data_IF_880770613059
#
_entry.id   IF_880770613059
#
_cell.length_a   1.000
_cell.length_b   1.000
_cell.length_c   1.000
_cell.angle_alpha   90.00
_cell.angle_beta   90.00
_cell.angle_gamma   90.00
#
_symmetry.space_group_name_H-M   'P 1'
#
loop_
_entity.id
_entity.type
_entity.pdbx_description
1 polymer ?
#
# COMPACT_ATOMS: atom_id res chain seq x y z
N UNK A 1 -22.48 -64.24 -16.93
CA UNK A 1 -24.47 -63.89 -17.00
C UNK A 1 -24.27 -64.08 -14.98
N UNK A 2 -24.25 -63.95 -13.84
CA UNK A 2 -24.73 -64.01 -13.00
C UNK A 2 -23.89 -62.53 -11.82
N UNK A 3 -23.23 -61.69 -13.08
CA UNK A 3 -23.33 -60.41 -12.47
C UNK A 3 -24.18 -59.32 -13.41
N UNK A 4 -24.90 -59.31 -13.99
CA UNK A 4 -25.81 -58.43 -14.49
C UNK A 4 -27.02 -58.69 -14.06
N UNK A 5 -27.72 -59.86 -13.05
CA UNK A 5 -28.69 -59.94 -12.08
C UNK A 5 -28.87 -58.85 -11.22
N UNK A 6 -27.70 -59.26 -10.05
CA UNK A 6 -26.90 -58.21 -9.05
C UNK A 6 -26.84 -56.97 -9.17
N UNK A 7 -26.77 -56.57 -10.17
CA UNK A 7 -26.84 -55.03 -10.61
C UNK A 7 -28.10 -54.47 -10.76
N UNK A 8 -28.79 -55.72 -11.46
CA UNK A 8 -30.31 -54.91 -11.86
C UNK A 8 -31.36 -54.54 -10.68
N UNK A 9 -31.10 -55.68 -9.67
CA UNK A 9 -32.19 -55.93 -8.51
C UNK A 9 -31.54 -54.86 -7.44
N UNK A 10 -30.33 -54.56 -7.26
CA UNK A 10 -30.12 -53.17 -6.38
C UNK A 10 -30.18 -52.36 -6.83
N UNK A 11 -29.92 -51.82 -8.97
CA UNK A 11 -30.59 -50.54 -8.98
C UNK A 11 -31.92 -50.26 -8.77
N UNK A 12 -32.85 -51.92 -9.28
CA UNK A 12 -34.50 -51.15 -8.97
C UNK A 12 -34.80 -51.22 -7.34
N UNK A 13 -33.85 -51.59 -6.27
CA UNK A 13 -34.46 -51.54 -5.01
C UNK A 13 -33.56 -50.05 -4.46
N UNK A 14 -32.72 -48.91 -5.09
CA UNK A 14 -32.17 -47.68 -5.46
C UNK A 14 -33.65 -47.18 -5.83
N UNK A 15 -34.26 -47.53 -6.85
CA UNK A 15 -35.19 -46.84 -7.53
C UNK A 15 -36.43 -47.15 -7.16
N UNK A 16 -36.69 -48.14 -6.41
CA UNK A 16 -37.93 -48.14 -5.34
C UNK A 16 -38.11 -47.91 -3.47
N UNK A 17 -36.62 -47.49 -3.83
CA UNK A 17 -36.68 -46.57 -2.20
C UNK A 17 -36.66 -44.56 -2.73
N UNK A 18 -36.29 -44.50 -3.87
CA UNK A 18 -36.40 -43.75 -4.49
C UNK A 18 -37.73 -42.66 -4.49
N UNK A 19 -38.58 -43.38 -5.23
CA UNK A 19 -40.34 -42.94 -5.36
C UNK A 19 -40.78 -42.75 -3.88
N UNK A 20 -40.14 -43.43 -2.67
CA UNK A 20 -40.95 -42.97 -1.64
C UNK A 20 -40.59 -41.97 -1.11
N UNK A 21 -39.17 -41.82 -1.42
CA UNK A 21 -38.10 -40.21 -1.05
C UNK A 21 -38.95 -39.24 -1.49
N UNK A 22 -39.08 -39.11 -3.38
CA UNK A 22 -39.57 -38.24 -3.62
C UNK A 22 -41.00 -37.90 -3.09
N UNK A 23 -42.05 -38.68 -2.71
CA UNK A 23 -43.31 -38.90 -2.27
C UNK A 23 -43.25 -38.56 -0.77
N UNK A 24 -41.91 -38.98 0.10
CA UNK A 24 -41.64 -38.44 1.49
C UNK A 24 -41.58 -36.52 1.45
N UNK A 25 -40.41 -36.19 0.16
CA UNK A 25 -40.00 -34.78 0.11
C UNK A 25 -40.99 -34.20 -0.38
N UNK A 26 -42.23 -34.60 -1.31
CA UNK A 26 -43.34 -34.05 -1.29
C UNK A 26 -44.31 -34.12 -0.22
N UNK A 27 -44.31 -34.75 0.68
CA UNK A 27 -45.30 -34.78 1.31
C UNK A 27 -44.62 -33.89 2.73
N UNK A 28 -43.49 -33.72 3.18
CA UNK A 28 -43.05 -32.58 3.76
C UNK A 28 -42.72 -31.37 3.47
N UNK A 29 -43.12 -30.97 2.21
CA UNK A 29 -42.84 -30.09 1.41
C UNK A 29 -44.47 -29.49 1.62
N UNK A 30 -45.86 -30.16 1.50
CA UNK A 30 -47.10 -30.22 2.06
C UNK A 30 -47.38 -29.73 3.39
N UNK A 31 -46.53 -30.56 3.99
CA UNK A 31 -46.44 -30.37 6.09
C UNK A 31 -45.41 -29.40 6.24
N UNK A 32 -44.60 -28.29 5.57
CA UNK A 32 -44.07 -27.55 5.64
C UNK A 32 -42.92 -27.78 6.82
N UNK A 33 -42.13 -29.48 6.07
CA UNK A 33 -40.88 -29.69 7.06
C UNK A 33 -39.70 -30.01 6.06
N UNK A 34 -39.67 -27.76 6.14
CA UNK A 34 -38.75 -27.93 4.92
C UNK A 34 -37.39 -28.27 5.45
N UNK A 35 -36.65 -28.15 6.74
CA UNK A 35 -35.20 -29.30 6.98
C UNK A 35 -35.25 -30.91 6.81
N UNK A 36 -35.97 -31.43 6.56
CA UNK A 36 -35.67 -32.69 6.13
C UNK A 36 -35.80 -32.68 4.93
N UNK A 37 -36.64 -32.22 3.92
CA UNK A 37 -36.60 -31.61 2.60
C UNK A 37 -34.80 -30.89 2.13
N UNK A 38 -34.66 -29.83 2.58
CA UNK A 38 -32.90 -29.39 2.80
C UNK A 38 -31.97 -30.52 3.09
N UNK A 39 -31.96 -31.29 4.28
CA UNK A 39 -31.17 -32.26 4.60
C UNK A 39 -31.02 -33.15 3.17
N UNK A 40 -32.26 -33.94 2.80
CA UNK A 40 -32.77 -34.41 1.42
C UNK A 40 -31.36 -34.31 0.67
N UNK A 41 -32.26 -33.29 -0.04
CA UNK A 41 -31.42 -32.86 -1.04
C UNK A 41 -29.84 -32.30 -0.94
N UNK A 42 -29.22 -32.22 0.30
CA UNK A 42 -27.34 -31.93 0.54
C UNK A 42 -27.15 -33.43 0.41
N UNK A 43 -27.93 -34.36 1.04
CA UNK A 43 -27.41 -35.74 0.81
C UNK A 43 -27.19 -36.07 -0.53
N UNK A 44 -28.24 -35.61 -1.73
CA UNK A 44 -28.25 -36.32 -2.89
C UNK A 44 -26.81 -34.96 -3.42
N UNK A 45 -26.52 -34.46 -2.99
CA UNK A 45 -25.12 -33.33 -3.50
C UNK A 45 -26.05 -32.32 -4.66
N UNK A 46 -27.66 -32.17 -3.85
CA UNK A 46 -28.18 -30.95 -5.33
C UNK A 46 -28.71 -29.81 -4.49
N UNK A 47 -27.26 -29.08 -4.58
CA UNK A 47 -27.09 -27.67 -3.67
C UNK A 47 -28.25 -26.69 -3.66
N UNK A 48 -28.53 -26.48 -5.34
CA UNK A 48 -29.01 -25.58 -5.85
C UNK A 48 -31.18 -26.12 -5.97
N UNK A 49 -31.36 -27.23 -5.40
CA UNK A 49 -32.83 -27.42 -5.21
C UNK A 49 -32.68 -27.11 -3.32
N UNK A 50 -31.86 -27.45 -3.10
CA UNK A 50 -31.59 -26.93 -1.36
C UNK A 50 -32.05 -25.37 -1.44
N UNK A 51 -31.04 -24.71 -1.72
CA UNK A 51 -31.23 -23.47 -2.10
C UNK A 51 -32.48 -22.81 -2.72
N UNK A 52 -33.29 -23.29 -3.38
CA UNK A 52 -34.36 -22.87 -4.17
C UNK A 52 -35.63 -23.13 -2.74
N UNK A 53 -35.43 -23.99 -1.67
CA UNK A 53 -36.54 -24.55 -1.34
C UNK A 53 -36.38 -23.30 -0.10
N UNK A 54 -34.77 -23.00 0.47
CA UNK A 54 -34.61 -22.14 1.53
C UNK A 54 -34.81 -20.70 1.29
N UNK A 55 -35.26 -20.53 -0.07
CA UNK A 55 -35.54 -19.14 -0.41
C UNK A 55 -36.64 -18.25 -0.31
N UNK A 56 -37.50 -19.83 -0.22
CA UNK A 56 -39.00 -19.39 -0.51
C UNK A 56 -39.13 -18.52 1.10
N UNK A 57 -40.11 -17.81 0.83
CA UNK A 57 -40.89 -16.39 1.93
C UNK A 57 -41.47 -17.44 2.94
N UNK A 58 -41.99 -18.92 2.81
CA UNK A 58 -42.49 -19.33 4.12
C UNK A 58 -41.36 -20.10 5.16
N UNK A 59 -39.99 -19.75 4.21
CA UNK A 59 -38.86 -20.75 5.40
C UNK A 59 -38.31 -19.85 6.11
N UNK A 60 -38.15 -20.30 7.53
CA UNK A 60 -37.44 -19.05 8.38
C UNK A 60 -35.91 -19.27 8.25
N UNK A 61 -35.10 -18.11 8.24
CA UNK A 61 -34.31 -17.49 8.04
C UNK A 61 -33.08 -18.36 8.70
N UNK A 62 -33.28 -18.69 9.77
CA UNK A 62 -32.76 -19.89 10.69
C UNK A 62 -31.85 -20.95 10.28
N UNK A 63 -32.84 -21.42 9.45
CA UNK A 63 -32.51 -22.54 8.38
C UNK A 63 -31.43 -22.56 7.47
N UNK A 64 -31.47 -21.07 6.83
CA UNK A 64 -30.00 -20.69 6.40
C UNK A 64 -29.17 -20.83 6.96
N UNK A 65 -28.93 -20.37 8.14
CA UNK A 65 -27.69 -20.32 8.96
C UNK A 65 -27.01 -21.77 9.59
N UNK A 66 -28.15 -22.92 9.93
CA UNK A 66 -28.12 -24.22 10.33
C UNK A 66 -27.73 -24.43 9.31
N UNK A 67 -28.35 -25.06 7.71
CA UNK A 67 -27.39 -25.47 6.26
C UNK A 67 -26.47 -24.81 6.27
N UNK A 68 -26.28 -23.58 5.84
CA UNK A 68 -24.73 -22.86 5.82
C UNK A 68 -23.68 -23.45 5.30
N UNK A 69 -23.29 -24.00 6.43
CA UNK A 69 -21.70 -24.72 6.61
C UNK A 69 -21.92 -25.92 5.81
N UNK A 70 -22.77 -26.57 5.43
CA UNK A 70 -23.08 -27.86 4.41
C UNK A 70 -23.10 -27.07 3.15
N UNK A 71 -23.85 -26.59 3.04
CA UNK A 71 -24.38 -25.98 1.61
C UNK A 71 -22.78 -25.13 0.94
N UNK A 72 -22.53 -24.29 1.38
CA UNK A 72 -21.30 -23.85 0.90
C UNK A 72 -19.98 -24.68 0.87
N UNK A 73 -20.05 -25.88 1.77
CA UNK A 73 -19.13 -27.41 1.46
C UNK A 73 -19.61 -27.84 0.23
N UNK A 74 -20.76 -27.66 -0.12
CA UNK A 74 -21.19 -28.66 -0.96
C UNK A 74 -21.16 -27.82 -2.59
N UNK A 75 -21.35 -26.59 -2.69
CA UNK A 75 -21.44 -25.71 -3.57
C UNK A 75 -21.11 -24.33 -3.20
N UNK A 76 -19.78 -23.92 -3.12
CA UNK A 76 -19.63 -22.46 -3.23
C UNK A 76 -20.24 -21.26 -3.80
N UNK A 77 -20.04 -21.44 -5.17
CA UNK A 77 -20.64 -20.34 -5.80
C UNK A 77 -22.46 -20.48 -5.60
N UNK A 78 -23.09 -21.25 -6.02
CA UNK A 78 -24.61 -20.86 -5.47
C UNK A 78 -24.79 -20.77 -4.28
N UNK A 79 -24.12 -20.98 -3.26
CA UNK A 79 -24.52 -20.69 -2.32
C UNK A 79 -24.58 -19.36 -1.72
N UNK A 80 -23.00 -18.68 -1.96
CA UNK A 80 -22.65 -17.73 -2.05
C UNK A 80 -23.89 -16.27 -3.03
N UNK A 81 -24.32 -16.92 -4.18
CA UNK A 81 -25.13 -16.19 -5.20
C UNK A 81 -26.62 -15.87 -4.27
N UNK A 82 -26.88 -17.47 -3.49
CA UNK A 82 -27.93 -17.27 -2.99
C UNK A 82 -28.23 -16.16 -1.67
N UNK A 83 -26.85 -16.19 -0.84
CA UNK A 83 -27.08 -15.60 -0.13
C UNK A 83 -26.77 -14.01 -0.20
N UNK A 84 -26.36 -13.54 -1.51
CA UNK A 84 -26.32 -12.07 -2.45
C UNK A 84 -27.58 -11.68 -2.61
N UNK A 85 -28.49 -13.04 -2.69
CA UNK A 85 -29.58 -12.60 -3.49
C UNK A 85 -30.94 -12.34 -2.27
N UNK A 86 -30.42 -12.61 -1.16
CA UNK A 86 -31.22 -12.67 0.21
C UNK A 86 -30.86 -11.02 1.05
N UNK A 87 -31.96 -10.62 1.36
CA UNK A 87 -31.79 -8.90 1.71
C UNK A 87 -32.05 -8.99 3.29
N UNK A 88 -32.21 -10.48 3.75
CA UNK A 88 -32.40 -9.99 5.71
C UNK A 88 -31.23 -10.93 6.11
N UNK A 89 -30.36 -11.23 5.41
CA UNK A 89 -29.47 -12.37 6.06
C UNK A 89 -28.66 -11.66 6.51
N UNK A 90 -28.31 -11.76 8.31
CA UNK A 90 -26.70 -11.51 8.87
C UNK A 90 -25.83 -11.98 8.80
N UNK A 91 -25.14 -11.30 8.03
CA UNK A 91 -23.63 -11.37 7.60
C UNK A 91 -22.48 -12.28 8.70
N UNK A 92 -22.82 -11.94 10.10
CA UNK A 92 -22.21 -11.60 11.41
C UNK A 92 -22.48 -13.56 11.71
N UNK A 93 -23.43 -14.13 11.62
CA UNK A 93 -23.85 -15.63 11.59
C UNK A 93 -23.86 -16.90 10.72
N UNK A 94 -23.34 -16.47 9.72
CA UNK A 94 -22.24 -16.83 8.43
C UNK A 94 -21.11 -16.92 8.44
N UNK A 95 -20.12 -16.28 9.91
CA UNK A 95 -18.80 -15.96 9.82
C UNK A 95 -18.51 -17.60 10.02
N UNK A 96 -19.09 -18.23 10.90
CA UNK A 96 -18.62 -19.60 11.58
C UNK A 96 -18.69 -20.63 10.15
N UNK A 97 -19.74 -20.60 9.13
CA UNK A 97 -19.55 -21.39 8.17
C UNK A 97 -17.97 -20.75 7.07
N UNK A 98 -17.82 -19.56 7.08
CA UNK A 98 -16.93 -19.86 6.09
C UNK A 98 -15.75 -19.42 6.78
N UNK A 99 -15.38 -19.59 7.87
CA UNK A 99 -14.34 -20.02 8.43
C UNK A 99 -13.93 -21.12 8.59
N UNK A 100 -14.92 -22.06 8.72
CA UNK A 100 -14.58 -23.54 8.30
C UNK A 100 -14.44 -23.92 6.82
N UNK A 101 -15.23 -23.69 6.39
CA UNK A 101 -14.67 -23.56 4.70
C UNK A 101 -13.14 -23.06 4.34
N UNK A 102 -13.05 -21.97 4.78
CA UNK A 102 -11.37 -21.06 4.32
C UNK A 102 -10.63 -21.93 5.24
N UNK A 103 -10.64 -22.90 6.33
CA UNK A 103 -9.89 -24.09 6.62
C UNK A 103 -9.62 -25.04 6.21
N UNK A 104 -10.54 -25.61 5.81
CA UNK A 104 -10.44 -27.08 4.76
C UNK A 104 -9.57 -26.68 3.56
N UNK A 105 -8.54 -27.47 2.71
CA UNK A 105 -8.04 -27.49 1.43
C UNK A 105 -8.92 -27.63 -0.02
N UNK A 106 -9.00 -26.50 -0.25
CA UNK A 106 -9.98 -26.31 -1.34
C UNK A 106 -8.91 -25.88 -2.50
N UNK A 107 -9.61 -25.92 -3.76
CA UNK A 107 -8.97 -25.28 -4.83
C UNK A 107 -8.71 -23.79 -4.98
N UNK A 108 -7.89 -23.15 -5.66
CA UNK A 108 -7.51 -21.87 -5.13
C UNK A 108 -8.65 -20.90 -5.90
N UNK A 109 -9.56 -21.01 -6.40
CA UNK A 109 -10.63 -20.36 -6.91
C UNK A 109 -11.93 -20.34 -6.43
N UNK A 110 -12.24 -21.39 -5.40
CA UNK A 110 -13.24 -21.85 -4.24
C UNK A 110 -13.13 -20.97 -3.24
N UNK A 111 -11.95 -20.24 -2.93
CA UNK A 111 -11.98 -19.51 -1.37
C UNK A 111 -12.51 -17.89 -2.16
N UNK A 112 -12.47 -17.87 -3.17
CA UNK A 112 -12.84 -16.52 -3.93
C UNK A 112 -13.96 -16.42 -4.05
N UNK A 113 -14.87 -17.44 -3.61
CA UNK A 113 -16.82 -17.26 -3.32
C UNK A 113 -16.76 -16.39 -2.29
N UNK A 114 -16.22 -16.82 -1.23
CA UNK A 114 -16.10 -16.16 0.50
C UNK A 114 -15.56 -15.00 0.24
N UNK A 115 -14.30 -14.67 -0.58
CA UNK A 115 -13.96 -13.46 -0.83
C UNK A 115 -15.19 -12.40 -1.17
N UNK A 116 -16.13 -12.77 -2.33
CA UNK A 116 -16.81 -12.42 -3.33
C UNK A 116 -17.79 -11.71 -2.22
N UNK A 117 -18.24 -12.55 -1.17
CA UNK A 117 -19.46 -12.27 -0.25
C UNK A 117 -19.14 -11.49 0.56
N UNK A 118 -17.78 -11.07 0.93
CA UNK A 118 -17.58 -10.32 2.33
C UNK A 118 -17.04 -8.81 1.47
N UNK A 119 -16.79 -9.06 0.57
CA UNK A 119 -16.72 -7.74 -0.17
C UNK A 119 -17.98 -7.22 -0.80
N UNK A 120 -19.08 -7.70 -0.95
CA UNK A 120 -20.19 -7.79 -1.19
C UNK A 120 -20.86 -6.84 0.35
N UNK A 121 -20.80 -7.41 1.15
CA UNK A 121 -21.23 -7.04 2.39
C UNK A 121 -20.44 -5.93 2.75
N UNK A 122 -18.86 -5.89 2.57
CA UNK A 122 -18.43 -4.41 2.89
C UNK A 122 -19.06 -3.36 2.20
N UNK A 123 -18.53 -3.42 0.92
CA UNK A 123 -19.02 -2.47 -0.16
C UNK A 123 -20.46 -2.27 -0.71
N UNK A 124 -21.87 -3.12 -0.99
CA UNK A 124 -22.87 -2.83 -0.98
C UNK A 124 -23.47 -2.68 0.23
N UNK A 125 -23.54 -3.30 1.01
CA UNK A 125 -24.30 -3.64 2.25
C UNK A 125 -23.89 -2.69 3.26
N UNK A 126 -22.30 -2.04 3.29
CA UNK A 126 -22.06 -0.97 4.55
C UNK A 126 -21.80 -1.56 5.72
N UNK A 127 -21.64 -3.15 5.52
CA UNK A 127 -21.44 -3.60 6.70
C UNK A 127 -20.46 -2.91 7.73
N UNK A 128 -20.20 -2.68 8.85
CA UNK A 128 -19.49 -1.83 10.30
C UNK A 128 -18.93 -3.11 11.36
N UNK A 129 -19.51 -4.13 11.31
CA UNK A 129 -19.25 -5.66 12.08
C UNK A 129 -17.62 -5.77 11.40
N UNK A 130 -16.97 -6.07 12.58
CA UNK A 130 -15.47 -5.98 13.30
C UNK A 130 -15.89 -7.28 12.92
N UNK A 131 -16.22 -8.38 13.07
CA UNK A 131 -16.15 -10.07 12.21
C UNK A 131 -15.90 -10.33 11.29
N UNK A 132 -16.33 -9.27 10.79
CA UNK A 132 -16.81 -9.09 9.39
C UNK A 132 -15.64 -8.85 8.18
N UNK A 133 -14.88 -7.81 8.90
CA UNK A 133 -13.63 -6.98 8.37
C UNK A 133 -12.84 -7.68 8.83
N UNK A 134 -12.55 -8.23 9.82
CA UNK A 134 -11.51 -9.32 10.20
C UNK A 134 -11.65 -10.11 9.48
N UNK A 135 -12.73 -10.85 9.28
CA UNK A 135 -12.33 -12.21 8.37
C UNK A 135 -11.99 -12.08 7.10
N UNK A 136 -12.26 -10.74 6.19
CA UNK A 136 -12.27 -10.39 4.98
C UNK A 136 -10.16 -10.49 4.79
N UNK A 137 -10.04 -9.16 6.36
CA UNK A 137 -8.62 -9.38 6.03
C UNK A 137 -7.78 -10.49 6.13
N UNK A 138 -8.60 -11.29 6.79
CA UNK A 138 -7.73 -12.38 7.21
C UNK A 138 -7.60 -13.80 5.78
N UNK A 139 -8.32 -13.65 4.54
CA UNK A 139 -8.68 -14.48 3.82
C UNK A 139 -7.62 -13.34 2.44
N UNK A 140 -7.54 -12.19 2.59
CA UNK A 140 -6.59 -11.52 1.79
C UNK A 140 -5.45 -11.46 2.06
N UNK A 141 -4.96 -11.79 3.44
CA UNK A 141 -3.26 -11.71 4.08
C UNK A 141 -2.99 -13.47 3.35
N UNK A 142 -3.97 -14.48 3.69
CA UNK A 142 -3.54 -15.98 2.92
C UNK A 142 -3.70 -15.56 1.03
N UNK A 143 -4.09 -14.80 0.48
CA UNK A 143 -3.52 -14.65 -0.64
C UNK A 143 -2.60 -14.14 -1.49
N UNK A 144 -1.70 -14.99 -2.19
CA UNK A 144 -0.70 -14.50 -2.57
C UNK A 144 -0.49 -13.70 -3.00
N UNK A 145 -1.22 -12.91 -3.78
CA UNK A 145 -0.81 -11.24 -4.08
C UNK A 145 -1.57 -10.54 -2.75
N UNK A 146 -0.82 -8.98 -2.69
CA UNK A 146 -0.92 -8.42 -1.66
C UNK A 146 -1.50 -7.37 -1.95
N UNK A 147 -2.24 -7.14 -3.07
CA UNK A 147 -2.74 -5.35 -3.98
C UNK A 147 -4.31 -5.47 -3.54
N UNK A 148 -5.18 -6.44 -3.45
CA UNK A 148 -6.30 -6.76 -2.07
C UNK A 148 -6.11 -6.23 -1.26
N UNK A 149 -5.36 -6.75 -0.10
CA UNK A 149 -5.06 -6.14 1.08
C UNK A 149 -4.78 -5.08 1.20
N UNK A 150 -3.78 -4.59 0.18
CA UNK A 150 -3.50 -3.14 0.32
C UNK A 150 -4.25 -2.15 -0.02
N UNK A 151 -5.48 -2.21 -1.15
CA UNK A 151 -6.16 -1.79 -1.41
C UNK A 151 -7.25 -1.91 0.05
N UNK A 152 -7.68 -2.54 0.39
CA UNK A 152 -8.10 -3.10 1.79
C UNK A 152 -8.39 -2.05 3.03
N UNK A 153 -6.88 -1.91 3.19
CA UNK A 153 -6.12 -1.59 4.18
C UNK A 153 -6.51 -0.23 4.05
N UNK A 154 -6.10 0.46 2.97
CA UNK A 154 -6.05 1.98 2.33
C UNK A 154 -7.12 2.70 2.10
N UNK A 155 -8.47 1.70 1.83
CA UNK A 155 -9.65 1.97 1.91
C UNK A 155 -10.34 2.56 3.04
N UNK A 156 -11.57 3.88 3.02
CA UNK A 156 -11.52 4.08 4.36
C UNK A 156 -12.85 3.81 4.25
N UNK A 157 -13.56 2.87 4.95
CA UNK A 157 -15.01 2.51 5.48
C UNK A 157 -15.91 3.10 5.77
N UNK A 158 -15.90 4.54 6.32
CA UNK A 158 -16.97 5.36 6.97
C UNK A 158 -17.58 6.76 6.30
N UNK A 159 -17.54 6.63 5.03
CA UNK A 159 -18.12 7.47 4.26
C UNK A 159 -18.87 8.45 4.95
N UNK A 160 -18.96 9.43 5.47
CA UNK A 160 -20.23 10.71 5.78
C UNK A 160 -20.40 10.90 7.42
N UNK A 161 -19.47 10.22 8.17
CA UNK A 161 -19.58 10.72 9.73
C UNK A 161 -17.92 11.61 10.20
N UNK A 162 -17.57 13.25 10.15
CA UNK A 162 -16.91 13.38 10.72
C UNK A 162 -15.97 13.08 11.67
N UNK A 163 -16.87 12.25 12.72
CA UNK A 163 -16.36 11.35 13.65
C UNK A 163 -16.03 9.67 13.48
N UNK A 164 -16.52 9.03 12.72
CA UNK A 164 -16.53 7.91 12.39
C UNK A 164 -15.20 7.48 12.19
N UNK A 165 -15.33 5.97 12.78
CA UNK A 165 -14.08 5.29 12.79
C UNK A 165 -13.53 4.83 11.32
N UNK A 166 -12.06 5.43 10.31
CA UNK A 166 -12.27 5.33 9.42
C UNK A 166 -11.85 3.76 9.12
N UNK A 167 -11.86 3.25 9.71
CA UNK A 167 -11.36 1.43 9.60
C UNK A 167 -12.61 0.62 10.65
N UNK A 168 -13.08 -0.62 10.39
CA UNK A 168 -13.64 -1.35 11.13
C UNK A 168 -13.23 -2.74 11.05
N UNK A 169 -11.55 -3.10 11.00
CA UNK A 169 -10.85 -4.33 11.69
C UNK A 169 -10.19 -3.74 12.75
N UNK A 170 -9.73 -4.45 13.55
CA UNK A 170 -8.63 -4.60 14.75
C UNK A 170 -7.13 -4.53 14.05
N UNK A 171 -6.65 -3.30 14.43
CA UNK A 171 -5.09 -3.18 13.87
C UNK A 171 -4.12 -3.94 14.27
N UNK A 172 -4.56 -4.57 15.91
CA UNK A 172 -3.38 -5.48 16.39
C UNK A 172 -3.83 -6.95 15.73
N UNK A 173 -5.17 -7.11 15.52
CA UNK A 173 -4.78 -8.90 14.86
C UNK A 173 -4.82 -8.44 13.69
N UNK A 174 -4.65 -7.54 12.72
CA UNK A 174 -4.23 -7.35 11.49
C UNK A 174 -2.63 -7.39 11.45
N UNK A 175 -2.11 -6.63 12.22
CA UNK A 175 -0.59 -6.77 12.26
C UNK A 175 -0.35 -8.47 12.73
N UNK A 176 -0.27 -8.62 13.63
CA UNK A 176 0.03 -10.14 14.33
C UNK A 176 -0.41 -11.04 12.63
N UNK A 177 -1.38 -10.89 11.95
CA UNK A 177 -1.92 -11.96 11.38
C UNK A 177 -0.72 -11.71 9.27
N UNK A 178 -0.75 -9.96 9.30
CA UNK A 178 -0.14 -9.77 8.15
C UNK A 178 1.73 -10.63 8.53
N UNK A 179 2.01 -10.61 9.77
CA UNK A 179 3.41 -10.47 10.30
C UNK A 179 3.71 -12.38 10.48
N UNK A 180 2.76 -13.23 10.25
CA UNK A 180 2.31 -14.44 10.44
C UNK A 180 2.79 -14.97 9.01
N UNK A 181 2.02 -13.85 8.01
CA UNK A 181 1.72 -14.54 6.41
C UNK A 181 3.04 -13.60 5.29
N UNK A 182 3.57 -13.05 6.65
CA UNK A 182 5.00 -12.47 5.75
C UNK A 182 4.65 -11.03 4.63
N UNK A 183 3.34 -10.53 5.22
CA UNK A 183 2.92 -9.50 4.30
C UNK A 183 3.78 -8.02 4.71
N UNK A 184 5.21 -8.14 4.48
CA UNK A 184 5.47 -6.55 5.70
C UNK A 184 5.26 -5.45 4.31
N UNK A 185 4.73 -5.12 3.37
CA UNK A 185 4.52 -3.91 3.06
C UNK A 185 3.09 -3.38 3.58
N UNK A 186 2.17 -4.44 3.54
CA UNK A 186 1.08 -4.36 4.49
C UNK A 186 0.86 -4.43 6.25
N UNK A 187 2.16 -4.88 6.73
CA UNK A 187 2.50 -4.47 8.17
C UNK A 187 3.10 -3.02 7.77
N UNK A 188 3.91 -2.64 7.17
CA UNK A 188 4.22 -0.59 7.13
C UNK A 188 3.05 -0.29 6.91
N UNK A 189 2.08 -0.36 6.23
CA UNK A 189 0.52 0.23 6.38
C UNK A 189 0.03 0.35 7.66
N UNK A 190 0.09 -0.84 8.26
CA UNK A 190 -0.42 -1.00 9.57
C UNK A 190 0.16 -0.81 10.58
N UNK A 191 1.60 -0.27 11.06
CA UNK A 191 1.93 0.29 11.82
C UNK A 191 1.81 1.76 11.36
N UNK A 192 2.13 1.95 10.27
CA UNK A 192 1.68 3.59 10.14
C UNK A 192 0.53 4.53 10.21
N UNK A 193 -0.52 3.51 10.13
CA UNK A 193 -1.89 4.10 10.64
C UNK A 193 -2.50 3.43 12.34
N UNK A 194 -1.28 3.13 12.93
CA UNK A 194 -1.17 2.91 14.73
C UNK A 194 -0.36 4.14 14.97
N UNK A 195 0.12 4.94 13.90
CA UNK A 195 1.20 5.75 14.23
C UNK A 195 2.70 5.35 15.07
N UNK A 196 2.55 4.35 14.52
CA UNK A 196 3.47 3.72 14.97
C UNK A 196 5.18 3.88 13.64
N UNK A 197 5.03 4.81 13.60
CA UNK A 197 6.45 5.61 12.41
C UNK A 197 7.34 5.01 12.28
N UNK A 198 8.62 4.56 13.86
CA UNK A 198 9.76 4.22 14.26
C UNK A 198 9.69 2.54 13.24
N UNK A 199 8.79 2.15 13.82
CA UNK A 199 8.40 0.68 13.39
C UNK A 199 8.09 0.16 12.21
N UNK A 200 7.46 1.36 11.74
CA UNK A 200 6.85 1.36 9.51
C UNK A 200 7.98 1.84 9.31
N UNK A 201 8.64 2.75 9.55
CA UNK A 201 9.83 3.28 8.82
C UNK A 201 11.12 1.97 8.91
N UNK A 202 11.18 1.06 10.14
CA UNK A 202 12.51 0.34 10.71
C UNK A 202 12.29 -0.87 9.69
N UNK A 203 10.34 -1.13 9.29
CA UNK A 203 10.20 -2.41 8.63
C UNK A 203 10.29 -2.25 7.01
N UNK A 204 9.66 -0.57 6.21
CA UNK A 204 10.01 -0.07 5.08
C UNK A 204 11.46 -0.61 4.94
N UNK A 205 12.91 -0.34 5.53
CA UNK A 205 13.95 -0.44 5.19
C UNK A 205 14.52 -1.56 4.54
N UNK A 206 13.59 -2.73 5.38
CA UNK A 206 13.78 -4.17 4.96
C UNK A 206 13.58 -4.57 3.64
N UNK A 207 12.72 -3.82 3.07
CA UNK A 207 11.86 -4.01 1.82
C UNK A 207 12.81 -2.83 0.62
N UNK A 208 12.19 -1.62 0.89
CA UNK A 208 12.79 -0.66 0.05
C UNK A 208 13.06 0.56 0.75
N UNK A 209 14.37 1.43 0.83
CA UNK A 209 14.63 2.52 0.99
C UNK A 209 13.45 3.93 0.71
N UNK A 210 13.32 3.64 -0.50
CA UNK A 210 12.02 4.90 -1.30
C UNK A 210 10.73 4.34 -0.19
N UNK A 211 10.14 3.24 0.06
CA UNK A 211 8.94 3.20 0.77
C UNK A 211 9.22 3.86 2.49
N UNK A 212 10.40 3.73 2.80
CA UNK A 212 11.11 4.38 4.30
C UNK A 212 10.42 5.55 4.31
N UNK A 213 11.63 6.48 2.99
CA UNK A 213 11.07 7.90 2.68
C UNK A 213 9.57 8.50 2.73
N UNK A 214 9.09 8.09 1.10
CA UNK A 214 7.58 7.92 1.36
C UNK A 214 6.86 7.84 3.21
N UNK A 215 7.00 6.86 4.40
CA UNK A 215 6.40 6.84 5.43
C UNK A 215 6.95 8.43 6.14
N UNK A 216 8.30 8.42 6.03
CA UNK A 216 8.95 9.30 6.57
C UNK A 216 8.52 10.93 6.44
N UNK A 217 8.14 10.96 5.65
CA UNK A 217 7.24 12.22 4.67
C UNK A 217 6.20 12.66 5.27
N UNK A 218 5.20 11.59 5.57
CA UNK A 218 3.79 11.44 6.26
C UNK A 218 3.49 12.58 7.58
N UNK A 219 4.63 12.15 8.16
CA UNK A 219 5.08 13.01 9.59
C UNK A 219 5.10 14.41 9.29
N UNK A 220 3.70 14.93 9.18
CA UNK A 220 4.07 16.94 8.59
C UNK A 220 4.24 17.61 10.00
N UNK A 221 3.64 16.81 11.08
CA UNK A 221 3.40 17.76 12.63
C UNK A 221 3.89 18.07 13.38
N UNK A 222 5.49 16.53 13.41
CA UNK A 222 6.30 16.39 14.26
C UNK A 222 7.61 16.61 13.89
N UNK A 223 8.30 17.56 13.42
CA UNK A 223 9.47 18.21 13.22
C UNK A 223 10.53 17.03 13.94
N UNK A 224 10.79 16.79 15.21
CA UNK A 224 11.26 16.20 15.85
C UNK A 224 11.74 14.54 15.42
N UNK A 225 10.77 13.60 15.35
CA UNK A 225 10.22 12.76 14.96
C UNK A 225 10.25 12.50 13.68
N UNK A 226 10.28 13.56 12.35
CA UNK A 226 10.53 13.16 11.43
C UNK A 226 11.97 13.62 10.91
N UNK A 227 12.61 14.02 11.73
CA UNK A 227 14.17 14.47 11.68
C UNK A 227 14.73 13.33 12.19
N UNK A 228 14.07 12.26 13.47
CA UNK A 228 14.51 10.55 14.06
C UNK A 228 14.50 9.91 12.99
N UNK A 229 13.14 9.96 12.44
CA UNK A 229 13.21 8.68 10.80
C UNK A 229 13.80 8.97 9.83
N UNK A 230 14.39 10.24 8.92
CA UNK A 230 15.13 10.44 8.44
C UNK A 230 16.80 10.38 8.69
N UNK A 231 17.00 10.30 10.01
CA UNK A 231 18.57 10.00 10.12
C UNK A 231 18.39 8.31 10.28
N UNK A 232 17.10 7.53 10.76
CA UNK A 232 17.28 6.17 10.59
C UNK A 232 17.97 5.76 9.36
N UNK A 233 16.64 5.93 8.22
CA UNK A 233 17.06 6.23 6.81
C UNK A 233 18.25 6.45 6.63
N UNK A 234 19.00 7.51 6.72
CA UNK A 234 20.24 7.94 6.31
C UNK A 234 21.63 6.92 6.78
N UNK A 235 21.59 6.33 8.24
CA UNK A 235 22.13 5.50 9.02
C UNK A 235 22.00 4.10 8.07
N UNK A 236 20.97 3.55 7.86
CA UNK A 236 20.48 2.55 7.06
C UNK A 236 21.23 3.12 5.42
N UNK A 237 21.09 3.49 4.84
CA UNK A 237 21.44 3.62 3.23
C UNK A 237 23.33 3.73 3.81
N UNK A 238 23.46 4.44 4.70
CA UNK A 238 25.10 4.50 4.40
C UNK A 238 25.75 2.99 5.23
N UNK A 239 25.13 2.54 6.14
CA UNK A 239 25.72 1.05 6.50
C UNK A 239 24.99 -0.14 6.11
N UNK A 240 24.18 -0.21 4.81
CA UNK A 240 23.53 -1.66 3.85
C UNK A 240 24.50 -1.62 3.19
N UNK A 241 26.27 -2.16 3.18
CA UNK A 241 27.19 -1.89 2.21
C UNK A 241 27.21 -3.27 1.54
N UNK A 242 26.82 -3.03 -0.40
CA UNK A 242 27.79 -3.70 -0.68
C UNK A 242 28.46 -3.04 -2.04
N UNK A 243 28.50 -1.49 -1.86
CA UNK A 243 29.23 -0.83 -2.77
C UNK A 243 30.52 -0.31 -2.09
N UNK A 244 31.21 0.41 -3.09
CA UNK A 244 32.90 1.05 -2.79
C UNK A 244 32.29 2.12 -2.26
N UNK A 245 33.27 3.01 -1.56
CA UNK A 245 32.80 3.73 -0.40
C UNK A 245 32.91 5.15 -0.92
N UNK A 246 32.83 5.28 -2.18
CA UNK A 246 32.43 6.38 -2.97
C UNK A 246 31.58 7.16 -3.18
N UNK A 247 30.53 5.74 -3.65
CA UNK A 247 29.49 5.42 -4.49
C UNK A 247 27.73 5.82 -2.96
N UNK A 248 28.60 5.05 -1.75
CA UNK A 248 28.11 5.86 -0.58
C UNK A 248 27.94 7.32 -0.26
N UNK A 249 29.18 7.67 -0.23
CA UNK A 249 29.02 8.97 0.30
C UNK A 249 27.95 9.61 -1.17
N UNK A 250 28.14 9.47 -2.13
CA UNK A 250 27.17 9.66 -3.29
C UNK A 250 25.93 9.67 -3.04
N UNK A 251 25.30 8.91 -2.57
CA UNK A 251 24.05 8.37 -2.68
C UNK A 251 23.71 8.95 -1.40
N UNK A 252 24.56 9.28 -0.37
CA UNK A 252 24.16 9.69 0.77
C UNK A 252 23.93 11.30 1.09
N UNK A 253 24.73 12.30 -0.01
CA UNK A 253 24.56 13.38 -0.68
C UNK A 253 23.31 13.68 -1.70
N UNK A 254 22.92 12.46 -2.29
CA UNK A 254 21.68 12.55 -2.71
C UNK A 254 20.92 12.76 -2.04
N UNK A 255 20.61 12.09 -1.17
CA UNK A 255 19.81 11.63 0.07
C UNK A 255 19.82 12.82 1.26
N UNK A 256 20.71 13.27 0.95
CA UNK A 256 20.06 14.71 1.67
C UNK A 256 19.15 15.60 0.55
N UNK A 257 19.76 16.02 -0.30
CA UNK A 257 18.73 16.77 -1.29
C UNK A 257 17.54 16.57 -0.88
N UNK A 258 17.27 15.08 -0.95
CA UNK A 258 15.19 14.77 -0.76
C UNK A 258 15.40 15.32 0.98
N UNK A 259 16.38 15.53 1.71
CA UNK A 259 15.51 15.78 2.93
C UNK A 259 15.15 17.42 3.28
N UNK A 260 15.46 18.06 2.19
CA UNK A 260 14.84 19.38 1.65
C UNK A 260 15.82 20.53 3.34
N UNK A 261 16.91 19.92 3.69
CA UNK A 261 17.42 20.93 4.69
C UNK A 261 16.62 20.33 6.12
N UNK A 262 15.88 19.59 6.12
CA UNK A 262 15.57 18.93 7.34
C UNK A 262 17.06 17.87 8.03
N UNK A 263 17.72 17.39 7.22
CA UNK A 263 18.66 17.26 7.51
C UNK A 263 20.29 17.45 6.90
N UNK A 264 21.31 18.30 7.73
CA UNK A 264 22.41 18.90 7.92
C UNK A 264 23.61 17.50 6.97
N UNK A 265 24.44 17.82 6.49
CA UNK A 265 26.28 16.82 6.03
C UNK A 265 26.31 16.31 7.77
N UNK A 266 26.10 17.23 8.55
CA UNK A 266 26.65 17.15 9.83
C UNK A 266 26.32 16.07 10.76
N UNK A 267 24.75 15.85 10.85
CA UNK A 267 23.96 14.82 11.33
C UNK A 267 24.19 13.46 10.60
N UNK A 268 24.58 13.06 9.36
CA UNK A 268 24.89 11.85 9.05
C UNK A 268 26.89 11.78 8.53
N UNK A 269 27.66 12.58 9.01
CA UNK A 269 28.75 12.56 9.17
C UNK A 269 29.36 11.34 9.71
N UNK A 270 28.57 11.15 11.20
CA UNK A 270 29.08 10.24 12.19
C UNK A 270 29.05 8.72 11.64
N UNK A 271 28.15 8.70 10.41
CA UNK A 271 27.48 7.14 10.23
C UNK A 271 28.84 6.23 9.18
N UNK A 272 29.68 7.80 8.74
CA UNK A 272 30.45 6.84 7.90
C UNK A 272 31.69 6.16 8.63
N UNK A 273 32.78 5.15 8.20
CA UNK A 273 32.54 3.95 8.88
C UNK A 273 34.56 5.22 9.22
N UNK A 274 34.96 5.76 8.24
CA UNK A 274 36.15 7.12 8.43
C UNK A 274 35.96 8.24 9.01
N UNK A 275 34.70 8.32 9.49
CA UNK A 275 34.44 9.36 10.87
C UNK A 275 35.32 8.85 12.30
N UNK A 276 35.01 7.57 12.68
CA UNK A 276 35.91 7.16 13.82
C UNK A 276 37.67 6.86 13.68
N UNK A 277 37.96 7.52 12.46
CA UNK A 277 39.40 7.51 12.41
C UNK A 277 39.47 8.97 12.70
N UNK A 278 38.85 9.74 12.92
CA UNK A 278 38.72 11.45 12.98
C UNK A 278 38.61 11.62 14.51
N UNK A 279 38.15 11.06 15.03
CA UNK A 279 37.88 10.59 16.88
C UNK A 279 39.28 10.20 17.80
N UNK A 280 39.57 9.29 16.99
CA UNK A 280 41.44 8.96 17.75
C UNK A 280 42.24 9.99 17.27
N UNK A 281 41.88 11.22 16.52
CA UNK A 281 42.70 12.89 16.50
C UNK A 281 42.04 13.55 17.91
N UNK A 282 41.22 13.66 18.27
CA UNK A 282 40.53 14.64 19.85
C UNK A 282 41.56 13.64 20.68
N UNK A 283 42.60 12.76 20.96
CA UNK A 283 43.02 12.46 22.00
C UNK A 283 44.51 13.25 22.08
N UNK A 284 44.69 13.74 20.81
CA UNK A 284 46.28 14.91 20.62
C UNK A 284 46.47 16.22 21.37
N UNK A 285 45.00 16.03 22.04
CA UNK A 285 44.71 17.14 23.06
C UNK A 285 45.73 17.49 24.82
N UNK A 286 47.00 16.56 24.63
CA UNK A 286 47.60 16.17 26.05
C UNK A 286 49.18 15.75 25.15
N UNK A 287 50.00 16.88 24.60
CA UNK A 287 51.76 16.97 24.68
C UNK A 287 52.06 17.64 23.82
N UNK A 288 52.41 18.83 24.12
CA UNK A 288 53.25 19.75 23.82
C UNK A 288 52.86 20.96 24.39
N UNK A 289 54.07 20.54 25.95
CA UNK A 289 54.76 21.69 26.80
C UNK A 289 56.05 21.98 26.40
N UNK A 290 56.19 23.23 26.07
CA UNK A 290 57.89 23.75 26.26
C UNK A 290 57.83 24.62 24.73
N UNK A 291 58.00 25.73 24.50
CA UNK A 291 58.73 26.36 24.24
C UNK A 291 59.48 26.53 22.65
N UNK A 292 58.78 27.36 22.15
CA UNK A 292 59.18 28.70 21.68
C UNK A 292 58.56 29.14 20.15
N UNK A 293 58.24 30.10 20.58
CA UNK A 293 57.46 31.88 20.01
C UNK A 293 57.82 32.22 19.06
N UNK A 294 56.81 32.49 17.70
CA UNK A 294 56.71 33.11 17.01
C UNK A 294 56.28 32.49 15.31
N UNK A 295 56.37 31.50 15.03
CA UNK A 295 55.91 30.92 13.46
C UNK A 295 55.05 30.02 13.47
N UNK A 296 54.31 29.58 14.82
CA UNK A 296 53.65 28.42 15.37
C UNK A 296 51.86 29.42 14.99
N UNK A 297 51.75 30.24 15.86
CA UNK A 297 50.53 31.21 15.51
C UNK A 297 49.74 30.75 14.14
N UNK A 298 50.25 31.13 12.81
CA UNK A 298 49.31 30.84 11.78
C UNK A 298 49.35 29.22 10.97
N UNK A 299 50.15 28.50 11.84
CA UNK A 299 50.20 26.92 11.85
C UNK A 299 48.96 26.39 12.35
N UNK A 300 49.21 26.64 13.75
CA UNK A 300 48.34 25.95 14.67
C UNK A 300 47.05 26.52 14.51
N UNK A 301 46.47 27.79 13.84
CA UNK A 301 44.96 28.38 14.19
C UNK A 301 44.53 28.16 12.45
N UNK A 302 45.09 27.83 11.30
CA UNK A 302 44.64 28.27 10.25
C UNK A 302 44.95 26.60 9.58
N UNK A 303 46.28 26.31 9.04
CA UNK A 303 46.39 25.37 8.39
C UNK A 303 46.86 23.85 8.84
N UNK A 304 46.53 23.68 10.75
CA UNK A 304 46.20 22.38 11.22
C UNK A 304 44.41 22.24 10.78
N UNK A 305 44.03 23.06 11.25
CA UNK A 305 42.56 22.45 11.22
C UNK A 305 42.39 22.34 9.47
N UNK A 306 42.86 23.00 8.45
CA UNK A 306 42.85 22.67 7.15
C UNK A 306 43.53 21.16 6.60
N UNK A 307 44.71 21.16 7.33
CA UNK A 307 45.20 19.83 7.05
C UNK A 307 44.50 18.62 7.73
N UNK A 308 43.83 18.78 9.13
CA UNK A 308 43.24 17.62 9.20
C UNK A 308 41.84 17.70 8.69
N UNK A 309 41.04 18.18 8.37
CA UNK A 309 39.87 17.96 7.32
C UNK A 309 40.08 18.04 6.04
N UNK A 310 41.78 17.89 5.61
CA UNK A 310 41.98 17.31 4.36
C UNK A 310 42.28 15.49 4.40
N UNK A 311 42.39 14.81 5.47
CA UNK A 311 42.88 13.68 5.53
C UNK A 311 41.78 12.27 5.15
N UNK A 312 40.51 13.07 4.68
CA UNK A 312 39.47 12.39 4.13
C UNK A 312 39.17 12.61 2.66
N UNK A 313 40.30 12.88 1.84
CA UNK A 313 40.85 13.23 0.51
C UNK A 313 39.68 12.84 -0.84
N UNK A 314 38.91 11.63 -0.07
CA UNK A 314 38.00 11.08 -1.50
C UNK A 314 35.97 11.35 -0.56
N UNK A 315 36.22 11.86 0.50
CA UNK A 315 34.82 12.51 0.94
C UNK A 315 34.65 14.08 0.44
N UNK A 316 36.30 14.54 1.06
CA UNK A 316 36.07 16.10 0.50
C UNK A 316 36.48 15.85 -1.42
N UNK A 317 36.70 15.13 -1.83
CA UNK A 317 36.88 14.85 -3.49
C UNK A 317 34.83 14.67 -4.10
N UNK A 318 34.26 13.78 -3.35
CA UNK A 318 32.70 13.91 -3.48
C UNK A 318 32.28 15.34 -3.28
N UNK A 319 32.09 15.83 -2.12
CA UNK A 319 31.52 16.73 -1.86
C UNK A 319 31.91 17.81 -2.54
N UNK A 320 32.89 17.80 -3.14
CA UNK A 320 33.69 19.35 -4.12
C UNK A 320 32.68 18.66 -5.45
N UNK A 321 33.14 17.51 -5.66
CA UNK A 321 32.13 17.21 -7.34
C UNK A 321 30.70 18.02 -7.18
N UNK A 322 29.73 17.15 -5.80
CA UNK A 322 28.66 17.56 -5.74
C UNK A 322 28.61 19.16 -5.78
N UNK A 323 29.59 19.72 -4.85
CA UNK A 323 28.90 21.50 -4.92
C UNK A 323 29.28 22.00 -6.55
N UNK A 324 30.22 21.58 -7.16
CA UNK A 324 30.24 21.56 -8.28
C UNK A 324 29.68 21.64 -9.86
N UNK A 325 29.01 20.09 -9.37
CA UNK A 325 27.21 19.97 -10.11
C UNK A 325 26.49 20.92 -9.48
N UNK A 326 26.70 21.54 -8.44
CA UNK A 326 25.08 22.13 -8.04
C UNK A 326 25.78 23.81 -8.54
N UNK A 327 26.81 24.01 -8.23
CA UNK A 327 27.27 25.20 -8.93
C UNK A 327 27.45 24.99 -10.70
N UNK A 328 27.60 24.66 -11.23
CA UNK A 328 27.18 24.44 -12.87
C UNK A 328 25.66 24.58 -12.98
N UNK A 329 24.77 23.53 -12.19
CA UNK A 329 23.44 23.89 -12.59
C UNK A 329 22.89 25.41 -12.09
N UNK A 330 23.35 25.99 -10.94
CA UNK A 330 23.29 27.54 -11.09
C UNK A 330 23.76 28.25 -11.85
N UNK A 331 24.85 28.08 -12.53
CA UNK A 331 25.40 28.70 -13.46
C UNK A 331 24.05 28.86 -15.34
N UNK A 332 23.69 27.74 -15.31
CA UNK A 332 22.77 27.34 -16.62
C UNK A 332 21.79 27.90 -16.07
N UNK A 333 21.20 27.76 -15.03
CA UNK A 333 19.96 28.41 -14.80
C UNK A 333 20.25 29.94 -15.19
N UNK A 334 20.94 31.00 -14.73
CA UNK A 334 21.42 32.12 -14.42
C UNK A 334 21.41 32.06 -15.70
N UNK A 335 21.96 31.61 -17.20
CA UNK A 335 22.07 31.96 -18.78
C UNK A 335 20.86 31.58 -19.18
N UNK A 336 19.74 30.84 -18.87
CA UNK A 336 18.56 30.93 -19.05
C UNK A 336 17.69 32.06 -18.70
N UNK A 337 18.08 32.30 -17.29
CA UNK A 337 17.21 33.60 -17.05
C UNK A 337 17.39 35.00 -17.74
N UNK A 338 18.79 35.00 -18.09
CA UNK A 338 19.00 36.03 -18.65
C UNK A 338 18.47 36.11 -20.21
N UNK A 339 18.56 34.87 -21.40
CA UNK A 339 18.57 34.63 -22.51
C UNK A 339 16.64 35.26 -22.37
N UNK A 340 15.64 34.62 -21.07
CA UNK A 340 14.44 34.55 -21.35
C UNK A 340 14.69 36.36 -20.93
N UNK A 341 14.82 36.74 -20.28
CA UNK A 341 15.28 38.46 -20.00
C UNK A 341 15.51 39.40 -21.32
N UNK A 342 16.13 38.45 -22.11
CA UNK A 342 16.64 39.44 -23.43
C UNK A 342 15.67 39.17 -24.28
N UNK A 343 14.55 37.93 -24.36
CA UNK A 343 13.72 37.79 -24.84
C UNK A 343 12.55 38.40 -25.08
N UNK A 344 12.56 38.99 -23.41
CA UNK A 344 11.21 39.87 -23.20
C UNK A 344 11.63 40.87 -23.88
N UNK A 345 13.32 41.71 -23.10
CA UNK A 345 13.57 42.87 -23.79
C UNK A 345 12.99 43.35 -25.13
N UNK A 346 13.31 42.34 -26.01
CA UNK A 346 13.08 42.09 -27.44
C UNK A 346 11.68 42.62 -27.92
N UNK A 347 10.85 41.31 -27.25
CA UNK A 347 9.35 41.79 -27.77
C UNK A 347 9.16 43.36 -26.66
N UNK A 348 9.42 44.10 -26.05
CA UNK A 348 9.17 44.80 -25.28
C UNK A 348 9.40 46.15 -26.31
N UNK A 349 10.73 46.13 -27.04
CA UNK A 349 11.25 47.03 -28.11
C UNK A 349 10.25 46.57 -29.02
N UNK A 350 10.02 45.58 -29.59
CA UNK A 350 9.40 45.39 -30.97
C UNK A 350 7.45 45.89 -30.61
N UNK A 351 7.06 45.39 -29.62
CA UNK A 351 5.74 46.39 -29.24
C UNK A 351 5.76 47.64 -29.10
N UNK A 352 7.11 48.46 -28.93
CA UNK A 352 7.18 50.05 -28.18
C UNK A 352 7.41 50.38 -30.41
N UNK A 353 8.26 49.60 -30.63
CA UNK A 353 8.12 49.92 -32.12
C UNK A 353 6.75 50.10 -33.25
N UNK A 354 5.98 48.71 -32.80
CA UNK A 354 4.71 48.90 -33.42
C UNK A 354 4.01 49.73 -32.91
N UNK A 355 3.82 50.35 -31.58
CA UNK A 355 2.83 51.86 -30.95
C UNK A 355 3.49 52.64 -32.35
N UNK A 356 4.87 52.60 -33.09
CA UNK A 356 4.98 54.20 -33.54
C UNK A 356 4.35 53.95 -34.93
N UNK A 357 3.91 53.29 -35.45
CA UNK A 357 3.61 52.69 -37.01
C UNK A 357 2.15 53.06 -36.49
N UNK A 358 1.52 54.11 -37.18
CA UNK A 358 0.05 54.51 -37.02
C UNK A 358 0.18 54.31 -38.89
N UNK A 359 -1.06 53.96 -39.49
CA UNK A 359 -1.62 54.43 -41.05
C UNK A 359 -2.80 55.15 -40.69
N UNK A 360 -2.83 56.25 -40.98
CA UNK A 360 -3.83 57.36 -41.62
C UNK A 360 -4.83 57.15 -42.19
N UNK A 361 -6.08 56.35 -42.26
CA UNK A 361 -7.08 56.13 -43.60
C UNK A 361 -7.86 57.49 -43.20
N UNK A 362 -7.76 57.75 -44.67
CA UNK A 362 -8.76 58.92 -45.39
C UNK A 362 -10.05 58.50 -45.51
N UNK A 363 -10.93 59.37 -45.11
CA UNK A 363 -12.61 59.16 -45.25
C UNK A 363 -13.13 58.87 -46.58
N UNK A 364 -12.44 58.91 -47.93
CA UNK A 364 -12.70 58.62 -49.01
C UNK A 364 -12.22 57.13 -49.61
N UNK A 365 -11.29 56.44 -48.56
CA UNK A 365 -11.04 54.60 -49.16
C UNK A 365 -11.58 53.89 -48.30
N UNK A 366 -11.97 53.31 -49.81
CA UNK A 366 -13.68 52.01 -49.51
C UNK A 366 -12.84 50.75 -48.81
N UNK A 367 -13.31 50.21 -48.18
CA UNK A 367 -12.69 49.21 -47.25
C UNK A 367 -13.04 48.20 -47.98
N UNK A 368 -11.96 47.76 -49.26
CA UNK A 368 -11.74 46.58 -49.66
C UNK A 368 -11.89 44.98 -49.32
N UNK A 369 -12.95 44.96 -48.81
CA UNK A 369 -12.92 43.16 -49.04
C UNK A 369 -12.61 42.38 -49.98
N UNK A 370 -11.46 41.91 -49.93
CA UNK A 370 -11.00 40.92 -50.22
C UNK A 370 -11.17 39.64 -50.42
N UNK A 371 -12.56 39.04 -51.12
CA UNK A 371 -12.66 37.43 -50.91
C UNK A 371 -11.39 37.01 -51.49
N UNK A 372 -10.99 35.71 -51.09
CA UNK A 372 -10.15 34.73 -51.69
C UNK A 372 -10.55 33.55 -51.16
N UNK A 373 -10.93 33.09 -51.61
CA UNK A 373 -11.27 31.45 -52.28
C UNK A 373 -10.29 31.11 -52.38
N UNK A 374 -9.17 30.55 -51.93
CA UNK A 374 -9.08 28.98 -51.81
C UNK A 374 -8.62 28.14 -51.06
#
# INVERSE_FOLDING_TARGET
>A
MSVTWKTAVIRRKKQSYYGRVEELVYFANLKEQYEIVIHHYIQQGEAKKALEVLQKSSVSDELQYKFAPELIMLDAYETVEAWMASKNLNPRRLITAMMRYSSEPHAKNETHEVIKYLEFCVHQLHNEDPGIHNLLLSLYAKQEDDSALLRFLQCKFGKGRENGPEFFYDPKYALRLCLKEKRSRACVHIYSMMSMHEEAVALALQIDPELAMAEADKVEDDEDLRKKLWLMIAKHVVKQEKGAKRENIRKAIAFLKETDGLLKIEDILPFFPDFALIDDFKVSKLVLSSKHTNALSWANKVAIPLLLFCSIPFVQEAICSSLEDYNKQIEQLKEEMNDATRGADNIRNDISALTQRYAVIDREEECGVRSSLD
#
